data_IF_988802794565
#
_entry.id   IF_988802794565
#
_cell.length_a   1.000
_cell.length_b   1.000
_cell.length_c   1.000
_cell.angle_alpha   90.00
_cell.angle_beta   90.00
_cell.angle_gamma   90.00
#
_symmetry.space_group_name_H-M   'P 1'
#
loop_
_entity.id
_entity.type
_entity.pdbx_description
1 polymer ?
#
# COMPACT_ATOMS: atom_id res chain seq x y z
N UNK A 1 -4.58 -76.85 24.52
CA UNK A 1 -5.46 -75.62 23.84
C UNK A 1 -4.70 -74.61 23.28
N UNK A 2 -3.98 -74.39 22.34
CA UNK A 2 -3.12 -73.12 22.50
C UNK A 2 -3.59 -71.96 21.68
N UNK A 3 -3.93 -70.64 22.23
CA UNK A 3 -4.41 -69.23 21.55
C UNK A 3 -4.34 -68.32 22.38
N UNK A 4 -3.12 -67.80 23.08
CA UNK A 4 -2.65 -66.53 23.53
C UNK A 4 -1.66 -65.75 22.91
N UNK A 5 -0.73 -65.82 21.84
CA UNK A 5 0.25 -64.50 21.40
C UNK A 5 0.02 -63.80 20.05
N UNK A 6 -1.24 -64.44 19.30
CA UNK A 6 -1.56 -63.77 17.87
C UNK A 6 -2.43 -62.44 17.90
N UNK A 7 -2.67 -61.75 19.94
CA UNK A 7 -3.76 -60.53 19.71
C UNK A 7 -2.10 -59.29 19.92
N UNK A 8 -1.14 -59.46 20.16
CA UNK A 8 -0.79 -58.28 20.55
C UNK A 8 0.08 -58.34 19.47
N UNK A 9 0.62 -59.04 18.47
CA UNK A 9 1.23 -58.40 17.67
C UNK A 9 0.98 -57.85 16.45
N UNK A 10 -0.31 -58.34 16.38
CA UNK A 10 -1.36 -57.54 15.55
C UNK A 10 -1.74 -55.83 15.85
N UNK A 11 -1.79 -55.64 17.31
CA UNK A 11 -2.12 -54.40 17.81
C UNK A 11 -0.76 -53.89 17.62
N UNK A 12 0.39 -54.10 17.69
CA UNK A 12 1.68 -53.45 17.70
C UNK A 12 2.27 -53.31 16.22
N UNK A 13 1.62 -54.14 15.46
CA UNK A 13 1.92 -53.92 13.62
C UNK A 13 0.97 -52.88 13.24
N UNK A 14 -0.13 -52.49 13.86
CA UNK A 14 -1.51 -51.43 13.43
C UNK A 14 -1.16 -50.38 14.28
N UNK A 15 -0.03 -50.48 15.45
CA UNK A 15 0.33 -48.64 16.03
C UNK A 15 1.53 -48.24 15.00
N UNK A 16 2.40 -49.51 14.69
CA UNK A 16 3.46 -48.98 13.75
C UNK A 16 2.88 -48.70 12.18
N UNK A 17 2.26 -48.96 11.93
CA UNK A 17 1.40 -48.46 10.51
C UNK A 17 0.84 -47.33 10.86
N UNK A 18 0.19 -47.05 11.60
CA UNK A 18 -0.17 -45.31 12.14
C UNK A 18 0.40 -44.23 11.89
N UNK A 19 1.94 -44.90 12.62
CA UNK A 19 3.16 -44.29 12.74
C UNK A 19 3.55 -43.80 11.46
N UNK A 20 3.55 -44.45 10.26
CA UNK A 20 4.39 -44.46 8.97
C UNK A 20 2.72 -43.56 7.40
N UNK A 21 1.79 -43.11 8.37
CA UNK A 21 0.71 -42.99 7.73
C UNK A 21 0.57 -41.13 8.24
N UNK A 22 0.91 -40.64 9.50
CA UNK A 22 1.35 -39.46 9.15
C UNK A 22 2.77 -39.57 7.48
N UNK A 23 2.25 -39.16 6.65
CA UNK A 23 2.95 -38.19 5.16
C UNK A 23 3.82 -37.17 6.16
N UNK A 24 5.00 -37.03 6.81
CA UNK A 24 5.53 -35.76 6.63
C UNK A 24 5.49 -35.11 5.76
N UNK A 25 4.54 -34.34 5.77
CA UNK A 25 4.47 -33.27 3.82
C UNK A 25 5.57 -32.70 4.14
N UNK A 26 6.56 -33.04 3.11
CA UNK A 26 7.50 -32.12 3.08
C UNK A 26 7.91 -30.87 3.25
N UNK A 27 8.73 -29.99 4.44
CA UNK A 27 8.54 -28.82 4.41
C UNK A 27 8.20 -27.96 2.81
N UNK A 28 7.44 -26.93 2.78
CA UNK A 28 7.25 -26.18 1.56
C UNK A 28 8.66 -25.64 1.90
N UNK A 29 9.60 -25.25 0.24
CA UNK A 29 10.45 -24.36 -0.17
C UNK A 29 9.93 -22.88 0.17
N UNK A 30 10.98 -21.57 0.18
CA UNK A 30 10.88 -20.78 0.86
C UNK A 30 10.71 -19.98 -0.53
N UNK A 31 9.17 -19.42 -0.80
CA UNK A 31 9.30 -18.67 -2.25
C UNK A 31 8.31 -17.16 -1.82
N UNK A 32 8.43 -16.12 -2.57
CA UNK A 32 7.88 -14.93 -2.65
C UNK A 32 7.05 -14.68 -4.34
N UNK A 33 6.21 -13.64 -4.05
CA UNK A 33 5.72 -13.80 -5.47
C UNK A 33 6.54 -12.49 -5.88
N UNK A 34 6.80 -11.67 -5.45
CA UNK A 34 8.37 -10.54 -6.15
C UNK A 34 9.36 -10.94 -5.28
N UNK A 35 10.21 -10.48 -6.69
CA UNK A 35 11.61 -10.59 -6.16
C UNK A 35 12.62 -9.31 -5.71
N UNK A 36 11.74 -8.64 -5.81
CA UNK A 36 12.22 -6.67 -4.80
C UNK A 36 10.79 -6.23 -4.57
N UNK A 37 11.02 -5.43 -3.57
CA UNK A 37 10.36 -4.74 -2.56
C UNK A 37 10.39 -3.05 -2.64
N UNK A 38 9.24 -2.32 -2.96
CA UNK A 38 9.65 -0.86 -2.95
C UNK A 38 8.52 -0.57 -1.22
N UNK A 39 9.10 0.29 -0.89
CA UNK A 39 8.66 0.90 0.61
C UNK A 39 8.30 2.44 0.65
N UNK A 40 7.11 2.86 0.95
CA UNK A 40 7.17 4.41 1.24
C UNK A 40 8.16 4.21 2.72
N UNK A 41 8.67 5.39 2.87
CA UNK A 41 9.44 5.86 3.78
C UNK A 41 8.13 6.57 5.13
N UNK A 42 8.62 5.31 6.16
CA UNK A 42 7.56 5.85 7.20
C UNK A 42 6.62 4.65 7.22
N UNK A 43 6.15 4.22 5.94
CA UNK A 43 4.76 3.63 6.09
C UNK A 43 5.23 1.97 5.69
N UNK A 44 4.77 0.86 5.87
CA UNK A 44 4.63 -0.44 6.01
C UNK A 44 4.21 -1.13 4.88
N UNK A 45 5.14 -2.07 4.39
CA UNK A 45 4.96 -2.73 3.27
C UNK A 45 4.71 -4.52 3.62
N UNK A 46 3.77 -5.15 3.16
CA UNK A 46 3.47 -6.18 3.64
C UNK A 46 4.12 -7.61 2.23
N UNK A 47 4.83 -8.67 2.38
CA UNK A 47 5.35 -9.16 1.02
C UNK A 47 4.73 -10.13 1.00
N UNK A 48 4.52 -10.56 -0.26
CA UNK A 48 4.01 -11.64 -0.85
C UNK A 48 4.57 -12.88 -1.05
N UNK A 49 4.05 -13.97 0.22
CA UNK A 49 5.01 -15.01 0.48
C UNK A 49 4.03 -15.98 -0.48
N UNK A 50 4.56 -16.89 -1.09
CA UNK A 50 3.80 -18.02 -1.94
C UNK A 50 4.28 -19.34 -1.29
N UNK A 51 4.99 -20.00 -0.80
CA UNK A 51 5.14 -21.03 0.53
C UNK A 51 6.43 -20.90 0.85
N UNK A 52 6.06 -21.56 2.03
CA UNK A 52 7.41 -21.53 3.34
C UNK A 52 6.86 -22.18 4.34
N UNK A 53 7.05 -22.01 5.44
CA UNK A 53 6.80 -22.82 6.95
C UNK A 53 5.84 -22.02 7.89
N UNK A 54 6.02 -20.73 7.48
CA UNK A 54 5.50 -19.56 8.87
C UNK A 54 6.49 -19.58 9.66
N UNK A 55 7.59 -20.16 10.18
CA UNK A 55 8.69 -19.73 11.06
C UNK A 55 9.85 -19.31 10.01
N UNK A 56 10.11 -17.93 10.49
CA UNK A 56 11.15 -17.16 9.39
C UNK A 56 11.73 -16.46 10.57
N UNK A 57 13.34 -16.53 10.19
CA UNK A 57 14.19 -15.40 10.78
C UNK A 57 14.28 -14.21 9.68
N UNK A 58 14.78 -13.13 10.20
CA UNK A 58 14.37 -11.78 9.50
C UNK A 58 15.64 -11.50 9.68
N UNK A 59 16.83 -10.91 8.60
CA UNK A 59 17.75 -9.82 8.70
C UNK A 59 18.24 -8.87 8.16
N UNK A 60 18.00 -7.94 8.29
CA UNK A 60 18.13 -6.60 7.34
C UNK A 60 19.80 -6.31 7.06
N UNK A 61 20.21 -5.94 5.89
CA UNK A 61 21.26 -5.56 5.75
C UNK A 61 21.53 -3.86 5.98
N UNK A 62 20.59 -3.22 6.09
CA UNK A 62 21.44 -1.84 6.59
C UNK A 62 19.91 -1.18 7.31
N UNK A 63 19.96 -1.23 8.43
CA UNK A 63 18.92 -1.07 9.74
C UNK A 63 18.21 0.39 9.70
N UNK A 64 19.16 1.13 9.57
CA UNK A 64 18.95 2.49 9.45
C UNK A 64 18.12 3.01 7.72
N UNK A 65 18.13 2.34 6.92
CA UNK A 65 17.02 2.28 5.95
C UNK A 65 15.61 1.24 6.06
N UNK A 66 15.49 0.44 6.59
CA UNK A 66 14.42 -0.33 6.57
C UNK A 66 14.54 -1.05 8.27
N UNK A 67 13.35 -1.76 8.38
CA UNK A 67 13.20 -2.55 9.48
C UNK A 67 12.41 -3.78 9.02
N UNK A 68 12.15 -4.83 9.23
CA UNK A 68 11.25 -5.98 9.01
C UNK A 68 10.90 -6.68 10.26
N UNK A 69 9.59 -7.40 10.37
CA UNK A 69 8.97 -8.09 11.65
C UNK A 69 7.96 -9.41 10.91
N UNK A 70 7.26 -10.01 11.69
CA UNK A 70 6.06 -10.99 11.73
C UNK A 70 4.96 -10.11 12.13
N UNK A 71 3.79 -10.57 11.47
CA UNK A 71 2.64 -11.04 12.15
C UNK A 71 1.75 -11.97 11.96
N UNK A 72 1.50 -12.76 13.03
CA UNK A 72 0.74 -13.57 13.06
C UNK A 72 -0.97 -13.60 13.08
N UNK A 73 -1.91 -14.68 12.27
CA UNK A 73 -3.57 -14.19 12.35
C UNK A 73 -3.80 -14.10 10.88
N UNK A 74 -2.79 -13.95 10.00
CA UNK A 74 -3.35 -13.55 8.78
C UNK A 74 -4.16 -15.19 7.58
N UNK A 75 -4.63 -14.75 7.07
CA UNK A 75 -5.20 -15.86 6.03
C UNK A 75 -4.70 -16.03 4.48
N UNK A 76 -4.14 -17.27 4.63
CA UNK A 76 -3.81 -17.20 2.81
C UNK A 76 -2.41 -16.88 3.27
N UNK A 77 -1.44 -16.96 3.81
CA UNK A 77 -0.08 -17.01 4.26
C UNK A 77 -0.05 -18.16 5.14
N UNK A 78 1.25 -18.72 4.67
CA UNK A 78 2.03 -19.99 5.17
C UNK A 78 2.39 -19.98 7.24
N UNK A 79 1.28 -20.69 7.48
CA UNK A 79 0.88 -20.96 9.06
C UNK A 79 0.38 -19.68 9.42
N UNK A 80 -0.42 -18.85 8.57
CA UNK A 80 -1.18 -17.55 9.27
C UNK A 80 0.44 -16.42 9.15
N UNK A 81 1.43 -16.51 9.12
CA UNK A 81 2.43 -15.76 9.66
C UNK A 81 2.78 -14.96 8.20
N UNK A 82 2.53 -13.57 8.49
CA UNK A 82 3.08 -12.86 7.55
C UNK A 82 4.36 -11.75 7.63
N UNK A 83 5.51 -11.90 6.44
CA UNK A 83 6.26 -10.82 6.69
C UNK A 83 5.94 -9.19 6.38
N UNK A 84 6.86 -8.34 6.87
CA UNK A 84 6.31 -6.96 6.48
C UNK A 84 7.81 -6.00 7.19
N UNK A 85 7.89 -5.57 6.11
CA UNK A 85 9.20 -3.95 5.97
C UNK A 85 8.74 -2.75 6.05
N UNK A 86 9.05 -2.20 7.29
CA UNK A 86 9.00 -0.87 7.43
C UNK A 86 10.00 0.21 7.32
N UNK A 87 9.42 1.15 6.19
CA UNK A 87 10.63 2.25 5.66
C UNK A 87 10.91 3.37 6.82
N UNK A 88 12.20 3.28 6.81
CA UNK A 88 13.11 4.43 7.63
C UNK A 88 13.34 5.77 7.15
N UNK A 89 14.30 5.36 6.53
CA UNK A 89 14.91 6.41 5.59
C UNK A 89 15.22 5.95 4.01
N UNK A 90 14.75 6.89 2.82
CA UNK A 90 15.02 6.33 1.49
C UNK A 90 16.46 5.90 0.88
N UNK A 91 16.20 4.97 0.48
CA UNK A 91 17.68 4.45 0.24
C UNK A 91 17.63 3.01 -0.26
N UNK A 92 18.49 2.16 -0.50
CA UNK A 92 18.67 0.36 -1.04
C UNK A 92 19.21 0.03 -0.20
N UNK A 93 18.48 -1.43 0.28
CA UNK A 93 19.44 -2.17 1.55
C UNK A 93 18.61 -3.67 0.92
N UNK A 94 18.94 -4.85 1.94
CA UNK A 94 17.78 -6.00 1.31
C UNK A 94 17.40 -6.58 2.93
N UNK A 95 16.54 -7.86 2.53
CA UNK A 95 15.92 -8.23 3.71
C UNK A 95 16.32 -9.71 3.34
N UNK A 96 16.99 -10.30 4.34
CA UNK A 96 17.42 -12.19 4.12
C UNK A 96 16.63 -12.33 4.81
N UNK A 97 15.56 -13.68 4.37
CA UNK A 97 14.35 -14.55 5.10
C UNK A 97 15.06 -15.40 5.41
N UNK A 98 15.08 -16.65 6.05
CA UNK A 98 15.57 -17.54 6.54
C UNK A 98 14.22 -18.62 7.06
N UNK A 99 13.88 -19.85 6.29
CA UNK A 99 12.72 -20.15 6.68
C UNK A 99 13.44 -21.62 7.96
N UNK A 100 12.85 -21.25 9.01
CA UNK A 100 13.50 -22.35 10.16
C UNK A 100 12.99 -23.33 10.14
N UNK A 101 12.32 -24.37 9.44
CA UNK A 101 12.59 -25.50 9.13
C UNK A 101 13.42 -26.14 8.34
N UNK A 102 13.06 -25.86 6.81
CA UNK A 102 14.07 -25.93 6.16
C UNK A 102 15.05 -25.21 5.46
N UNK A 103 15.84 -24.41 6.53
CA UNK A 103 16.83 -23.67 6.32
C UNK A 103 17.31 -23.17 4.60
N UNK A 104 16.21 -22.88 4.15
CA UNK A 104 16.60 -21.77 2.93
C UNK A 104 16.62 -20.79 3.00
N UNK A 105 17.38 -20.20 2.34
CA UNK A 105 17.60 -18.72 2.48
C UNK A 105 16.87 -17.94 1.69
N UNK A 106 16.01 -16.82 1.44
CA UNK A 106 15.83 -15.82 -0.09
C UNK A 106 16.39 -14.53 0.75
N UNK A 107 17.16 -13.49 -0.43
CA UNK A 107 17.09 -12.57 -0.14
C UNK A 107 16.71 -11.65 -1.16
N UNK A 108 15.65 -10.89 -0.35
CA UNK A 108 14.91 -9.70 -1.34
C UNK A 108 15.77 -8.35 -1.17
N UNK A 109 16.39 -7.98 -2.55
CA UNK A 109 16.14 -6.55 -2.55
C UNK A 109 15.06 -5.50 -1.99
N UNK A 110 15.05 -4.24 -1.18
CA UNK A 110 14.59 -3.29 -0.49
C UNK A 110 14.97 -1.77 -1.17
N UNK A 111 14.05 -1.35 -1.28
CA UNK A 111 14.27 -0.10 -1.85
C UNK A 111 13.17 0.83 -1.07
N UNK A 112 13.63 1.53 -0.22
CA UNK A 112 12.89 2.95 0.58
C UNK A 112 12.72 3.43 -0.16
N UNK A 113 11.26 4.18 -0.51
CA UNK A 113 11.34 5.16 -1.83
C UNK A 113 10.31 6.62 -0.77
N UNK A 114 10.20 7.87 -1.38
CA UNK A 114 9.62 8.82 -0.68
C UNK A 114 8.52 8.29 -0.51
N UNK A 115 7.55 9.03 0.52
CA UNK A 115 6.20 8.57 1.32
C UNK A 115 5.30 9.20 0.11
N UNK A 116 4.06 9.05 0.35
CA UNK A 116 3.09 9.72 -1.02
C UNK A 116 1.66 9.51 -0.18
N UNK A 117 0.75 10.34 -0.67
CA UNK A 117 -0.75 10.11 -0.71
C UNK A 117 -1.24 9.94 -2.18
N UNK A 118 -2.35 8.82 -1.81
CA UNK A 118 -2.98 8.51 -3.23
C UNK A 118 -4.42 9.32 -3.42
N UNK A 119 -4.38 10.38 -4.19
CA UNK A 119 -5.89 10.85 -4.71
C UNK A 119 -6.59 9.94 -5.66
N UNK A 120 -7.54 9.42 -5.30
CA UNK A 120 -8.14 8.26 -6.11
C UNK A 120 -9.24 9.13 -6.31
N UNK A 121 -9.81 9.39 -7.36
CA UNK A 121 -10.53 10.16 -8.59
C UNK A 121 -12.42 9.31 -8.58
N UNK A 122 -13.32 9.38 -7.90
CA UNK A 122 -14.47 8.76 -7.24
C UNK A 122 -15.73 9.25 -8.55
N UNK A 123 -15.64 9.10 -10.07
CA UNK A 123 -16.54 9.45 -10.89
C UNK A 123 -17.94 8.91 -10.63
N UNK A 124 -18.13 8.07 -10.36
CA UNK A 124 -19.23 7.57 -9.78
C UNK A 124 -19.87 7.87 -8.74
N UNK A 125 -19.80 8.80 -7.98
CA UNK A 125 -20.70 9.52 -6.98
C UNK A 125 -22.01 9.67 -7.00
N UNK A 126 -23.19 10.00 -6.31
CA UNK A 126 -24.39 10.12 -6.09
C UNK A 126 -24.44 11.82 -5.61
N UNK A 127 -23.32 12.81 -5.19
CA UNK A 127 -23.25 14.25 -4.86
C UNK A 127 -23.86 15.04 -6.34
N UNK A 128 -24.62 15.79 -5.72
CA UNK A 128 -24.60 17.14 -6.70
C UNK A 128 -23.78 17.83 -7.23
N UNK A 129 -23.80 18.12 -9.02
CA UNK A 129 -22.81 18.89 -9.54
C UNK A 129 -21.34 18.35 -9.48
N UNK A 130 -21.27 17.06 -9.98
CA UNK A 130 -20.02 16.06 -9.86
C UNK A 130 -20.24 16.11 -11.54
N UNK A 131 -18.95 16.39 -12.28
CA UNK A 131 -18.76 16.53 -13.78
C UNK A 131 -17.52 15.32 -13.37
N UNK A 132 -17.99 14.38 -14.31
CA UNK A 132 -17.35 13.12 -14.33
C UNK A 132 -16.18 13.23 -15.37
N UNK A 133 -16.41 14.17 -15.94
CA UNK A 133 -15.23 14.78 -17.09
C UNK A 133 -14.07 15.57 -16.25
N UNK A 134 -14.22 15.73 -15.18
CA UNK A 134 -13.28 16.61 -14.58
C UNK A 134 -12.05 15.83 -14.25
N UNK A 135 -10.28 16.17 -15.02
CA UNK A 135 -9.21 15.43 -15.08
C UNK A 135 -9.49 14.08 -16.16
N UNK A 136 -10.20 14.00 -17.20
CA UNK A 136 -10.24 13.28 -18.13
C UNK A 136 -9.39 12.29 -18.10
N UNK A 137 -9.54 11.20 -18.11
CA UNK A 137 -8.45 9.76 -18.26
C UNK A 137 -7.38 10.11 -17.00
N UNK A 138 -8.01 10.46 -16.13
CA UNK A 138 -6.98 10.17 -14.69
C UNK A 138 -7.81 9.96 -13.61
N UNK A 139 -7.17 8.46 -13.00
CA UNK A 139 -7.64 7.79 -11.98
C UNK A 139 -7.41 8.03 -10.84
N UNK A 140 -5.95 8.06 -10.97
CA UNK A 140 -5.31 8.10 -9.75
C UNK A 140 -4.73 9.51 -9.71
N UNK A 141 -3.93 10.45 -8.81
CA UNK A 141 -2.93 10.78 -8.36
C UNK A 141 -2.01 10.91 -6.88
N UNK A 142 -0.66 10.32 -7.43
CA UNK A 142 0.08 10.19 -6.56
C UNK A 142 0.59 11.50 -5.97
N UNK A 143 0.88 11.85 -4.68
CA UNK A 143 1.58 13.48 -4.44
C UNK A 143 2.79 12.75 -3.60
N UNK A 144 3.37 13.08 -3.99
CA UNK A 144 5.09 12.85 -3.50
C UNK A 144 5.38 13.51 -2.28
N UNK A 145 5.92 12.91 -1.54
CA UNK A 145 6.51 13.59 -0.47
C UNK A 145 8.17 13.84 -0.54
N UNK A 146 8.15 14.55 -1.27
CA UNK A 146 9.64 14.71 -1.39
C UNK A 146 9.82 16.26 -1.93
N UNK A 147 11.13 16.65 -1.99
CA UNK A 147 11.40 18.31 -2.27
C UNK A 147 10.74 19.13 -3.48
N UNK A 148 10.77 18.39 -4.36
CA UNK A 148 10.15 18.52 -5.63
C UNK A 148 8.79 18.82 -5.36
N UNK A 149 8.17 18.24 -4.64
CA UNK A 149 6.38 18.42 -5.09
C UNK A 149 6.31 17.53 -5.98
N UNK A 150 6.88 16.19 -6.77
CA UNK A 150 6.73 15.44 -7.41
C UNK A 150 5.05 14.86 -7.31
N UNK A 151 4.35 14.87 -8.78
CA UNK A 151 3.25 13.99 -8.63
C UNK A 151 3.18 13.36 -10.03
N UNK A 152 2.34 11.75 -9.53
CA UNK A 152 2.27 11.12 -11.09
C UNK A 152 1.11 10.95 -11.29
N UNK A 153 0.18 10.78 -12.62
CA UNK A 153 -0.96 10.68 -12.77
C UNK A 153 -1.08 9.13 -13.47
N UNK A 154 -2.11 8.63 -13.05
CA UNK A 154 -2.62 7.10 -13.86
C UNK A 154 -3.72 7.51 -14.12
N UNK A 155 -3.81 6.39 -14.68
CA UNK A 155 -5.49 5.81 -15.48
C UNK A 155 -5.74 4.42 -14.71
N UNK A 156 -6.90 3.71 -14.57
CA UNK A 156 -7.33 2.01 -14.24
C UNK A 156 -7.11 1.86 -15.40
N UNK A 157 -6.22 0.95 -15.85
CA UNK A 157 -5.69 -0.24 -16.71
C UNK A 157 -6.27 -1.81 -16.15
N UNK A 158 -6.17 -2.62 -16.76
CA UNK A 158 -6.90 -4.38 -16.42
C UNK A 158 -6.10 -4.36 -14.84
N UNK A 159 -6.64 -4.36 -13.84
CA UNK A 159 -6.57 -5.21 -12.56
C UNK A 159 -5.75 -6.79 -12.27
N UNK A 160 -5.18 -7.31 -12.23
CA UNK A 160 -4.55 -8.51 -11.92
C UNK A 160 -4.47 -8.98 -10.18
N UNK A 161 -3.96 -10.31 -10.12
CA UNK A 161 -4.24 -10.49 -9.05
C UNK A 161 -2.81 -10.26 -8.03
N UNK A 162 -2.02 -9.31 -8.93
CA UNK A 162 -0.43 -9.02 -8.62
C UNK A 162 0.04 -7.51 -8.57
N UNK A 163 -1.17 -7.09 -9.80
CA UNK A 163 -1.11 -5.58 -9.67
C UNK A 163 -2.35 -5.17 -9.32
N UNK A 164 -2.24 -3.74 -9.58
CA UNK A 164 -3.47 -2.79 -8.68
C UNK A 164 -3.69 -2.36 -10.59
N UNK A 165 -3.11 -2.28 -11.79
CA UNK A 165 -3.41 -2.50 -12.70
C UNK A 165 -3.11 -0.95 -13.10
N UNK A 166 -2.66 0.14 -12.61
CA UNK A 166 -2.41 1.50 -12.50
C UNK A 166 -0.99 1.59 -13.83
N UNK A 167 -1.85 2.32 -14.79
CA UNK A 167 -0.78 3.00 -16.27
C UNK A 167 -0.38 4.58 -15.94
N UNK A 168 0.60 4.45 -15.62
CA UNK A 168 1.45 6.10 -15.68
C UNK A 168 0.83 6.93 -17.11
N UNK A 169 0.43 7.72 -16.89
CA UNK A 169 0.02 9.08 -18.19
C UNK A 169 1.08 9.88 -18.07
N UNK A 170 1.19 10.55 -17.19
CA UNK A 170 2.63 11.62 -16.73
C UNK A 170 3.09 11.94 -15.52
N UNK A 171 4.21 12.68 -15.21
CA UNK A 171 4.68 13.37 -14.48
C UNK A 171 4.37 15.04 -14.06
N UNK A 172 4.21 15.56 -13.02
CA UNK A 172 4.41 16.44 -13.40
C UNK A 172 4.57 17.11 -11.98
N UNK A 173 3.95 18.02 -10.84
CA UNK A 173 4.30 18.67 -9.46
C UNK A 173 3.12 19.13 -8.63
N UNK A 174 2.89 19.22 -7.42
CA UNK A 174 1.68 19.53 -6.77
C UNK A 174 2.24 21.10 -6.10
N UNK A 175 1.29 21.64 -5.43
CA UNK A 175 1.49 22.47 -4.45
C UNK A 175 0.61 22.72 -3.49
N UNK A 176 0.52 23.01 -2.28
CA UNK A 176 -0.53 22.52 -1.12
C UNK A 176 -0.29 23.95 -0.65
N UNK A 177 -1.80 24.53 -0.32
CA UNK A 177 -2.05 25.23 0.57
C UNK A 177 -3.51 25.17 1.60
N UNK A 178 -2.55 25.81 3.00
CA UNK A 178 -3.70 25.58 3.92
C UNK A 178 -4.54 26.50 3.92
N UNK A 179 -6.07 26.34 3.48
CA UNK A 179 -6.83 27.29 3.60
C UNK A 179 -7.96 27.77 4.74
N UNK A 180 -9.32 27.46 4.86
CA UNK A 180 -9.71 27.18 5.81
C UNK A 180 -9.85 25.68 6.86
N UNK A 181 -10.32 25.71 8.19
CA UNK A 181 -10.09 24.34 7.94
C UNK A 181 -11.28 23.25 7.34
N UNK A 182 -12.55 23.30 6.41
CA UNK A 182 -12.39 22.66 5.33
C UNK A 182 -12.13 23.34 3.97
N UNK A 183 -11.19 23.51 3.92
CA UNK A 183 -11.01 23.79 2.60
C UNK A 183 -9.10 23.65 2.42
N UNK A 184 -8.87 23.26 1.40
CA UNK A 184 -6.75 23.38 1.02
C UNK A 184 -7.62 23.89 -0.46
N UNK A 185 -6.44 24.10 -0.52
CA UNK A 185 -5.92 24.80 -2.36
C UNK A 185 -4.74 23.71 -3.04
N UNK A 186 -4.86 23.16 -3.91
CA UNK A 186 -4.23 22.29 -4.54
C UNK A 186 -3.84 22.57 -5.88
N UNK A 187 -2.82 23.27 -6.17
CA UNK A 187 -2.45 23.57 -7.56
C UNK A 187 -1.63 21.78 -8.34
N UNK A 188 -1.98 21.61 -9.50
CA UNK A 188 -1.64 20.71 -10.29
C UNK A 188 -0.47 21.57 -11.26
N UNK A 189 0.39 21.14 -11.70
CA UNK A 189 1.24 21.43 -12.95
C UNK A 189 1.87 20.27 -13.72
N UNK A 190 0.76 19.90 -14.69
CA UNK A 190 1.34 18.60 -15.17
C UNK A 190 0.70 18.42 -17.07
N UNK A 191 1.30 18.05 -18.02
CA UNK A 191 1.39 17.83 -19.51
C UNK A 191 0.21 16.96 -19.78
N UNK A 192 -0.72 16.88 -20.51
CA UNK A 192 -1.17 15.68 -21.40
C UNK A 192 -1.63 15.52 -23.08
N UNK A 193 -0.93 14.41 -23.66
CA UNK A 193 -0.83 14.54 -24.72
C UNK A 193 -0.06 15.26 -25.88
N UNK A 194 0.89 15.53 -25.23
CA UNK A 194 2.77 16.25 -25.48
C UNK A 194 2.32 17.72 -25.58
N UNK A 195 0.96 18.26 -25.09
CA UNK A 195 0.86 19.70 -24.94
C UNK A 195 1.86 20.60 -23.37
N UNK A 196 2.51 21.79 -23.87
CA UNK A 196 2.76 22.40 -22.54
C UNK A 196 2.30 22.40 -20.79
N UNK A 197 3.13 21.67 -20.15
CA UNK A 197 2.68 21.80 -18.75
C UNK A 197 1.36 23.42 -18.34
N UNK A 198 0.82 22.74 -18.00
CA UNK A 198 -0.37 24.09 -17.72
C UNK A 198 -0.55 23.40 -16.12
N UNK A 199 -1.01 25.27 -15.50
CA UNK A 199 -1.02 24.81 -14.15
C UNK A 199 -3.07 24.53 -14.04
N UNK A 200 -2.94 23.47 -13.00
CA UNK A 200 -4.49 23.48 -12.80
C UNK A 200 -4.68 23.73 -11.04
N UNK A 201 -5.75 24.65 -10.84
CA UNK A 201 -5.75 24.87 -9.34
C UNK A 201 -7.28 24.07 -8.66
N UNK A 202 -7.47 23.69 -7.59
CA UNK A 202 -8.13 23.35 -7.10
C UNK A 202 -8.82 23.51 -5.69
N UNK A 203 -10.11 23.32 -5.26
CA UNK A 203 -10.34 23.32 -4.01
C UNK A 203 -10.41 22.16 -3.08
N UNK A 204 -10.06 21.72 -2.34
CA UNK A 204 -10.05 20.33 -2.09
C UNK A 204 -10.63 20.29 -0.82
N UNK A 205 -12.15 20.02 -0.66
CA UNK A 205 -13.14 20.56 0.06
C UNK A 205 -13.10 19.07 1.56
N UNK A 206 -13.07 19.26 2.80
CA UNK A 206 -12.95 18.09 3.19
C UNK A 206 -13.32 18.60 5.19
N UNK A 207 -12.78 17.60 5.69
CA UNK A 207 -12.49 17.70 7.45
C UNK A 207 -11.00 18.27 8.03
N UNK A 208 -11.09 18.56 9.33
CA UNK A 208 -9.59 18.73 9.84
C UNK A 208 -8.62 17.61 9.58
N UNK A 209 -9.23 16.37 9.63
CA UNK A 209 -9.16 15.02 9.30
C UNK A 209 -7.68 15.10 7.73
N UNK A 210 -8.57 15.42 6.71
CA UNK A 210 -8.10 15.43 5.47
C UNK A 210 -6.49 16.99 5.83
N UNK A 211 -6.59 17.61 6.28
CA UNK A 211 -5.57 18.40 6.04
C UNK A 211 -4.55 17.69 7.07
N UNK A 212 -4.39 16.96 8.35
CA UNK A 212 -3.88 16.73 9.12
C UNK A 212 -3.05 15.13 8.29
N UNK A 213 -3.87 14.74 7.56
CA UNK A 213 -3.35 13.66 6.66
C UNK A 213 -2.32 13.93 5.94
N UNK A 214 -2.47 14.91 5.36
CA UNK A 214 -1.70 15.60 4.16
C UNK A 214 -0.18 15.86 4.89
N UNK A 215 -0.97 17.13 6.15
CA UNK A 215 0.77 17.28 6.60
C UNK A 215 0.88 16.13 6.61
N UNK A 216 0.90 15.18 7.45
CA UNK A 216 2.01 14.17 8.59
C UNK A 216 2.38 13.26 6.98
N UNK A 217 1.86 13.07 6.57
CA UNK A 217 2.15 12.04 4.93
C UNK A 217 2.90 12.65 3.92
N UNK A 218 2.68 13.93 3.65
CA UNK A 218 3.36 14.78 2.75
C UNK A 218 4.52 15.83 3.81
N UNK A 219 4.38 16.07 4.72
CA UNK A 219 5.55 16.42 5.39
C UNK A 219 5.27 17.96 5.19
N UNK A 220 4.02 18.39 5.32
CA UNK A 220 3.75 19.75 4.79
C UNK A 220 4.29 20.94 6.10
N UNK A 221 4.21 20.44 7.26
CA UNK A 221 4.48 21.77 8.44
C UNK A 221 3.15 22.40 8.55
N UNK A 222 2.59 22.09 8.41
CA UNK A 222 1.36 23.00 8.80
C UNK A 222 1.16 23.44 10.14
N UNK A 223 1.38 21.95 11.10
CA UNK A 223 1.66 22.00 12.23
C UNK A 223 0.05 21.44 12.81
N UNK A 224 -0.74 20.61 12.18
CA UNK A 224 -1.87 20.41 12.15
C UNK A 224 -2.51 19.78 13.52
N UNK A 225 -3.18 20.25 14.40
CA UNK A 225 -3.26 19.22 15.89
C UNK A 225 -3.57 17.76 15.90
N UNK A 226 -2.89 16.66 16.55
CA UNK A 226 -3.40 15.72 16.96
C UNK A 226 -5.23 15.42 16.69
N UNK A 227 -5.20 14.54 15.81
CA UNK A 227 -7.09 14.37 15.77
C UNK A 227 -7.35 13.33 16.83
N UNK A 228 -8.62 14.06 18.16
CA UNK A 228 -8.99 13.44 19.36
C UNK A 228 -9.42 11.44 19.19
N UNK A 229 -8.80 10.74 19.62
CA UNK A 229 -8.77 8.95 19.25
C UNK A 229 -10.06 8.79 19.57
N UNK A 230 -11.26 9.14 19.31
CA UNK A 230 -12.58 9.09 19.77
C UNK A 230 -13.55 7.88 18.46
N UNK A 231 -12.59 7.23 17.86
CA UNK A 231 -13.33 6.02 16.72
C UNK A 231 -12.61 5.08 16.90
N UNK A 232 -13.95 4.41 17.46
CA UNK A 232 -14.24 3.22 17.90
C UNK A 232 -14.57 2.04 17.07
N UNK A 233 -14.50 2.48 15.58
CA UNK A 233 -15.10 1.82 14.65
C UNK A 233 -14.53 1.80 13.19
N UNK A 234 -14.53 1.05 12.44
CA UNK A 234 -14.03 1.44 11.20
C UNK A 234 -14.62 1.63 10.44
N UNK A 235 -15.18 2.91 9.61
CA UNK A 235 -15.55 3.30 8.90
C UNK A 235 -14.90 3.48 7.85
N UNK A 236 -15.85 3.35 6.09
CA UNK A 236 -15.54 3.37 4.91
C UNK A 236 -14.49 5.26 4.99
N UNK A 237 -13.37 4.74 4.65
CA UNK A 237 -13.01 6.28 4.28
C UNK A 237 -13.62 7.13 3.54
N UNK A 238 -13.67 8.69 4.69
CA UNK A 238 -14.55 9.61 4.07
C UNK A 238 -14.42 9.76 2.32
N UNK A 239 -15.15 10.19 1.60
CA UNK A 239 -15.42 10.64 0.20
C UNK A 239 -15.32 12.33 0.90
N UNK A 240 -14.29 12.93 -0.02
CA UNK A 240 -14.18 14.31 -0.18
C UNK A 240 -14.27 14.84 -1.76
N UNK A 241 -14.55 16.35 -1.88
CA UNK A 241 -14.57 16.62 -3.16
C UNK A 241 -13.85 17.84 -3.58
N UNK A 242 -13.05 17.71 -5.03
CA UNK A 242 -12.54 18.47 -5.61
C UNK A 242 -12.93 19.20 -6.70
N UNK A 243 -12.81 20.39 -6.22
CA UNK A 243 -13.59 21.27 -7.13
C UNK A 243 -12.66 22.28 -8.10
N UNK A 244 -12.62 22.78 -9.06
CA UNK A 244 -11.78 23.27 -10.15
C UNK A 244 -12.50 24.56 -9.75
N UNK A 245 -10.81 25.44 -9.47
CA UNK A 245 -10.78 26.47 -9.48
C UNK A 245 -11.21 27.62 -10.56
N UNK A 246 -11.93 28.31 -11.29
CA UNK A 246 -11.91 28.99 -12.62
C UNK A 246 -12.02 30.72 -11.79
N UNK A 247 -11.11 31.31 -12.83
CA UNK A 247 -10.96 32.63 -12.26
C UNK A 247 -12.04 33.26 -12.26
N UNK A 248 -12.11 34.30 -11.46
CA UNK A 248 -13.39 35.26 -11.11
C UNK A 248 -14.44 34.08 -10.50
N UNK A 249 -14.70 33.00 -10.41
CA UNK A 249 -15.43 32.22 -9.76
C UNK A 249 -15.76 32.22 -8.14
N UNK A 250 -16.85 32.02 -7.53
CA UNK A 250 -16.94 32.11 -6.25
C UNK A 250 -16.72 30.25 -5.90
N UNK A 251 -16.30 30.18 -4.65
CA UNK A 251 -16.17 28.75 -4.32
C UNK A 251 -17.33 28.22 -4.26
N UNK A 252 -18.09 26.76 -4.42
CA UNK A 252 -18.70 26.00 -4.54
C UNK A 252 -19.22 26.03 -5.76
N UNK A 253 -19.04 26.45 -7.24
CA UNK A 253 -19.46 27.57 -8.13
C UNK A 253 -18.63 26.53 -9.29
N UNK A 254 -17.66 26.03 -9.08
CA UNK A 254 -16.63 25.38 -9.84
C UNK A 254 -17.22 23.96 -10.53
N UNK A 255 -16.57 23.05 -11.39
CA UNK A 255 -16.92 21.83 -11.49
C UNK A 255 -16.20 20.96 -10.69
N UNK A 256 -17.14 19.82 -10.20
CA UNK A 256 -16.61 19.15 -9.05
C UNK A 256 -16.73 17.41 -9.29
N UNK A 257 -15.68 16.99 -9.00
CA UNK A 257 -15.28 15.11 -9.05
C UNK A 257 -15.18 14.91 -7.39
N UNK A 258 -15.64 14.05 -7.00
CA UNK A 258 -15.23 12.88 -5.70
C UNK A 258 -14.06 12.45 -6.16
N UNK A 259 -13.16 12.56 -4.17
CA UNK A 259 -12.07 11.99 -4.11
C UNK A 259 -11.87 10.86 -2.90
N UNK A 260 -11.44 10.10 -2.51
CA UNK A 260 -10.94 9.35 -1.66
C UNK A 260 -9.03 9.35 -1.44
N UNK A 261 -8.98 9.76 -0.46
CA UNK A 261 -7.54 9.06 0.37
C UNK A 261 -6.89 7.44 0.26
N UNK A 262 -6.71 7.04 -0.57
CA UNK A 262 -6.53 5.47 -0.55
C UNK A 262 -5.27 4.69 0.24
N UNK A 263 -4.89 3.61 0.41
CA UNK A 263 -3.61 3.08 1.00
C UNK A 263 -3.09 2.27 -0.44
N UNK A 264 -3.70 2.59 -1.80
CA UNK A 264 -2.85 1.72 -3.10
C UNK A 264 -1.47 2.02 -3.43
N UNK A 265 -0.69 1.27 -3.68
CA UNK A 265 0.41 1.53 -3.85
C UNK A 265 1.01 2.04 -5.03
N UNK A 266 1.91 2.92 -5.57
CA UNK A 266 2.30 3.24 -6.72
C UNK A 266 3.13 2.33 -7.38
N UNK A 267 3.07 2.01 -8.35
CA UNK A 267 3.25 0.72 -8.97
C UNK A 267 5.33 0.87 -9.12
N UNK A 268 5.60 -0.32 -8.65
CA UNK A 268 7.08 -0.31 -8.91
C UNK A 268 7.72 0.18 -9.51
N UNK A 269 8.88 0.43 -9.27
CA UNK A 269 10.16 1.06 -10.06
C UNK A 269 9.52 2.40 -10.80
N UNK A 270 8.64 2.87 -10.36
CA UNK A 270 8.14 4.48 -10.53
C UNK A 270 9.06 5.45 -10.13
N UNK A 271 8.94 5.40 -8.61
CA UNK A 271 9.88 6.26 -7.76
C UNK A 271 11.59 6.31 -7.88
N UNK A 272 11.92 6.81 -7.82
CA UNK A 272 13.85 7.32 -7.78
C UNK A 272 14.08 6.42 -6.74
#
# INVERSE_FOLDING_TARGET
MKTRTLSYSSILFCILLLWSACKEDADAPLRFYDSKYEVPMGGRRYLGIESGNGDYSLEIGNAHIASAGTETGWSGVPAGCQIYVTGILTGSTYLKVTDNATQETCTLPIKVVDNYEDINLIRNSIRPNIDKNLLPGIDDIFLISNAARDAYFFKQGKQTAFSSGLELITKGSYALEQGTEDRLTLSLTFSLDAAPPSEHKFILWGTPYLSHRLDKNLQLNWGTPPLEDTRTSPEPPPSYTLEEITEGGEPGTGRQIGFMLNYKEIPTGILP
#
